data_IF_126405913946
#
_entry.id   IF_126405913946
#
_cell.length_a   1.000
_cell.length_b   1.000
_cell.length_c   1.000
_cell.angle_alpha   90.00
_cell.angle_beta   90.00
_cell.angle_gamma   90.00
#
_symmetry.space_group_name_H-M   'P 1'
#
loop_
_entity.id
_entity.type
_entity.pdbx_description
1 polymer ?
#
# COMPACT_ATOMS: atom_id res chain seq x y z
N UNK A 1 9.37 30.26 15.98
CA UNK A 1 10.29 30.28 14.71
C UNK A 1 10.02 29.35 13.49
N UNK A 2 8.99 30.57 12.69
CA UNK A 2 8.55 29.55 11.23
C UNK A 2 9.69 29.23 10.28
N UNK A 3 10.10 28.36 10.84
CA UNK A 3 11.07 27.98 9.15
C UNK A 3 10.38 28.59 7.66
N UNK A 4 10.15 29.16 7.32
CA UNK A 4 10.29 29.99 5.79
C UNK A 4 11.28 28.80 4.59
N UNK A 5 11.27 27.79 4.94
CA UNK A 5 11.95 27.04 3.53
C UNK A 5 10.83 26.59 2.78
N UNK A 6 11.15 26.39 1.39
CA UNK A 6 10.19 25.46 0.53
C UNK A 6 10.65 24.33 0.83
N UNK A 7 9.62 23.33 0.57
CA UNK A 7 10.00 21.98 1.10
C UNK A 7 10.46 21.33 0.47
N UNK A 8 11.21 20.25 0.91
CA UNK A 8 11.93 19.15 -0.06
C UNK A 8 11.12 18.38 -0.92
N UNK A 9 11.04 18.66 -2.22
CA UNK A 9 10.69 17.88 -2.85
C UNK A 9 10.72 16.40 -3.55
N UNK A 10 10.10 15.50 -2.76
CA UNK A 10 10.46 14.35 -3.35
C UNK A 10 9.48 13.56 -4.55
N UNK A 11 10.21 12.68 -5.66
CA UNK A 11 8.97 12.41 -6.31
C UNK A 11 9.58 11.01 -7.03
N UNK A 12 9.81 10.37 -6.47
CA UNK A 12 10.21 8.47 -6.73
C UNK A 12 9.39 8.14 -7.68
N UNK A 13 10.23 7.77 -9.00
CA UNK A 13 9.75 6.93 -10.35
C UNK A 13 9.20 5.84 -9.80
N UNK A 14 7.93 5.07 -10.02
CA UNK A 14 7.37 3.87 -9.30
C UNK A 14 7.34 3.10 -10.54
N UNK A 15 8.00 1.78 -10.57
CA UNK A 15 7.18 0.58 -11.10
C UNK A 15 6.47 -0.35 -10.98
N UNK A 16 5.05 -0.34 -11.02
CA UNK A 16 3.93 -1.44 -10.74
C UNK A 16 4.01 -2.85 -11.60
N UNK A 17 4.66 -3.80 -10.59
CA UNK A 17 4.11 -5.39 -11.70
C UNK A 17 3.33 -5.70 -10.98
N UNK A 18 2.18 -6.42 -11.92
CA UNK A 18 0.72 -6.97 -11.60
C UNK A 18 0.77 -8.66 -11.76
N UNK A 19 0.78 -9.32 -10.86
CA UNK A 19 1.25 -10.73 -11.02
C UNK A 19 0.01 -11.17 -11.93
N UNK A 20 0.40 -12.46 -12.18
CA UNK A 20 -0.87 -13.59 -12.84
C UNK A 20 -2.28 -13.41 -12.44
N UNK A 21 -1.88 -13.20 -11.39
CA UNK A 21 -2.89 -14.22 -9.94
C UNK A 21 -4.17 -12.91 -10.19
N UNK A 22 -3.74 -11.42 -10.09
CA UNK A 22 -4.56 -10.61 -9.34
C UNK A 22 -5.08 -10.20 -10.95
N UNK A 23 -3.67 -10.30 -11.72
CA UNK A 23 -4.16 -9.18 -13.34
C UNK A 23 -5.51 -9.97 -13.63
N UNK A 24 -5.75 -11.67 -13.30
CA UNK A 24 -6.80 -12.39 -13.62
C UNK A 24 -8.25 -12.33 -12.91
N UNK A 25 -8.35 -11.11 -11.93
CA UNK A 25 -9.40 -10.95 -11.39
C UNK A 25 -9.99 -9.66 -11.58
N UNK A 26 -9.20 -9.10 -12.47
CA UNK A 26 -9.55 -7.85 -13.68
C UNK A 26 -10.07 -8.34 -14.66
N UNK A 27 -11.48 -7.79 -15.50
CA UNK A 27 -11.84 -8.08 -16.58
C UNK A 27 -10.71 -7.76 -17.75
N UNK A 28 -10.29 -7.03 -17.27
CA UNK A 28 -9.43 -6.39 -18.79
C UNK A 28 -7.66 -5.87 -18.55
N UNK A 29 -7.26 -5.19 -19.32
CA UNK A 29 -5.99 -4.49 -19.28
C UNK A 29 -6.28 -2.80 -18.67
N UNK A 30 -7.24 -2.68 -19.67
CA UNK A 30 -8.09 -1.04 -19.07
C UNK A 30 -8.58 -0.88 -17.90
N UNK A 31 -9.12 -1.83 -17.22
CA UNK A 31 -9.54 -1.75 -16.01
C UNK A 31 -8.46 -2.54 -14.57
N UNK A 32 -7.24 -2.75 -14.91
CA UNK A 32 -6.36 -2.63 -14.36
C UNK A 32 -5.73 -1.11 -14.28
N UNK A 33 -5.67 -0.72 -15.33
CA UNK A 33 -4.68 0.59 -15.42
C UNK A 33 -5.50 1.44 -14.47
N UNK A 34 -7.02 1.43 -15.27
CA UNK A 34 -8.29 2.44 -14.57
C UNK A 34 -7.95 2.43 -13.09
N UNK A 35 -7.87 0.96 -12.34
CA UNK A 35 -8.11 0.69 -10.78
C UNK A 35 -6.75 1.74 -10.36
N UNK A 36 -5.69 1.29 -10.87
CA UNK A 36 -4.26 1.67 -10.22
C UNK A 36 -3.99 3.10 -10.62
N UNK A 37 -4.98 4.25 -11.45
CA UNK A 37 -5.09 5.11 -11.98
C UNK A 37 -5.67 6.03 -10.31
N UNK A 38 -6.36 5.11 -9.22
CA UNK A 38 -7.29 5.73 -8.32
C UNK A 38 -6.59 5.35 -7.26
N UNK A 39 -6.11 4.22 -7.37
CA UNK A 39 -5.10 3.32 -6.25
C UNK A 39 -4.04 3.97 -5.84
N UNK A 40 -2.92 4.99 -7.14
CA UNK A 40 -2.13 6.07 -6.77
C UNK A 40 -2.52 7.43 -6.46
N UNK A 41 -3.67 7.72 -6.56
CA UNK A 41 -4.53 8.96 -6.01
C UNK A 41 -4.22 8.91 -4.56
N UNK A 42 -5.03 7.79 -3.92
CA UNK A 42 -4.86 7.36 -2.43
C UNK A 42 -3.94 7.39 -1.84
N UNK A 43 -2.59 5.76 -2.54
CA UNK A 43 -1.48 6.49 -1.93
C UNK A 43 -0.62 7.78 -1.92
N UNK A 44 -0.86 8.58 -2.95
CA UNK A 44 -0.15 9.97 -2.85
C UNK A 44 -1.16 10.50 -1.77
N UNK A 45 -2.17 10.64 -1.50
CA UNK A 45 -2.96 11.64 -0.12
C UNK A 45 -2.40 10.55 0.82
N UNK A 46 -2.11 9.71 0.96
CA UNK A 46 -1.28 9.14 2.41
C UNK A 46 0.15 9.47 2.44
N UNK A 47 0.77 9.82 1.64
CA UNK A 47 2.47 10.81 1.35
C UNK A 47 2.29 12.07 1.58
N UNK A 48 0.88 12.69 1.54
CA UNK A 48 0.39 13.98 1.96
C UNK A 48 0.46 13.87 3.18
N UNK A 49 0.18 12.93 3.96
CA UNK A 49 0.14 13.09 5.14
C UNK A 49 1.73 13.66 6.28
N UNK A 50 2.68 13.44 5.67
CA UNK A 50 4.19 13.79 5.73
C UNK A 50 4.10 15.55 6.26
N UNK A 51 5.08 15.35 6.97
CA UNK A 51 5.39 16.73 7.33
C UNK A 51 5.30 18.07 6.29
N UNK A 52 5.09 19.00 6.80
CA UNK A 52 4.53 20.29 6.12
C UNK A 52 6.12 21.27 5.11
N UNK A 53 7.43 20.28 5.79
CA UNK A 53 8.81 20.50 5.14
C UNK A 53 8.98 19.41 4.20
N UNK A 54 8.11 18.55 3.84
CA UNK A 54 8.48 17.57 2.63
C UNK A 54 7.11 17.24 1.88
N UNK A 55 7.52 17.26 0.54
CA UNK A 55 6.32 17.30 -0.84
C UNK A 55 6.69 16.02 -1.23
N UNK A 56 6.22 15.04 -1.24
CA UNK A 56 6.45 13.49 -2.01
C UNK A 56 5.39 13.22 -2.42
N UNK A 57 4.80 12.93 -3.93
CA UNK A 57 4.38 12.55 -4.50
C UNK A 57 4.90 11.36 -5.40
N UNK A 58 4.61 10.61 -5.53
CA UNK A 58 4.72 9.08 -6.25
C UNK A 58 4.51 9.34 -7.44
N UNK A 59 5.09 8.83 -8.47
CA UNK A 59 5.36 9.26 -10.21
C UNK A 59 5.09 6.95 -10.45
N UNK A 60 3.71 6.90 -11.02
CA UNK A 60 3.75 5.87 -11.65
C UNK A 60 4.70 5.95 -13.12
N UNK A 61 5.50 5.44 -13.44
CA UNK A 61 6.02 5.71 -14.92
C UNK A 61 5.91 4.31 -15.95
N UNK A 62 5.40 3.22 -14.66
CA UNK A 62 5.29 2.36 -15.89
C UNK A 62 3.93 1.08 -14.53
N UNK A 63 3.12 0.10 -15.74
CA UNK A 63 2.07 -0.87 -15.38
C UNK A 63 2.72 -1.92 -16.24
N UNK A 64 3.53 -2.98 -15.59
CA UNK A 64 3.71 -4.44 -15.89
C UNK A 64 2.52 -5.58 -15.86
N UNK A 65 1.77 -5.82 -16.84
CA UNK A 65 0.73 -6.92 -16.49
C UNK A 65 1.62 -8.24 -16.60
N UNK A 66 1.78 -9.04 -15.33
CA UNK A 66 2.49 -10.50 -15.79
C UNK A 66 1.48 -11.55 -16.48
N UNK A 67 1.90 -12.59 -16.46
CA UNK A 67 1.62 -14.14 -16.71
C UNK A 67 2.45 -14.72 -16.33
N UNK A 68 1.69 -16.53 -16.04
CA UNK A 68 2.52 -16.98 -15.34
C UNK A 68 3.84 -17.59 -15.92
N UNK A 69 4.08 -16.98 -17.27
CA UNK A 69 5.63 -17.46 -18.65
C UNK A 69 6.68 -16.26 -17.94
N UNK A 70 6.07 -15.33 -17.31
CA UNK A 70 6.71 -13.70 -17.28
C UNK A 70 6.62 -13.69 -15.84
N UNK A 71 7.01 -14.26 -14.80
CA UNK A 71 6.60 -13.95 -13.57
C UNK A 71 7.68 -14.98 -12.64
N UNK A 72 8.89 -15.08 -13.68
CA UNK A 72 10.17 -16.21 -12.87
C UNK A 72 10.21 -15.91 -11.53
N UNK A 73 10.09 -14.93 -10.94
CA UNK A 73 10.63 -14.48 -9.43
C UNK A 73 9.63 -15.05 -8.29
N UNK A 74 8.71 -15.26 -8.83
CA UNK A 74 7.16 -15.80 -8.08
C UNK A 74 7.80 -16.85 -7.70
N UNK A 75 7.93 -17.27 -5.76
CA UNK A 75 8.33 -19.05 -5.14
C UNK A 75 6.77 -18.96 -4.69
N UNK A 76 6.55 -20.31 -4.85
CA UNK A 76 5.61 -20.89 -4.06
C UNK A 76 6.18 -21.91 -3.14
N UNK A 77 5.25 -22.61 -2.15
CA UNK A 77 5.42 -23.87 -1.47
C UNK A 77 5.15 -24.87 -1.89
N UNK A 78 5.40 -26.07 -2.11
CA UNK A 78 5.15 -27.36 -2.74
C UNK A 78 3.66 -27.42 -2.32
N UNK A 79 2.87 -28.30 -3.41
CA UNK A 79 2.19 -28.01 -3.66
C UNK A 79 0.59 -27.27 -2.77
N UNK A 80 1.21 -25.99 -2.96
CA UNK A 80 0.37 -25.11 -2.43
C UNK A 80 0.17 -23.32 -3.40
N UNK A 81 -0.77 -23.83 -4.54
CA UNK A 81 -0.70 -22.72 -5.21
C UNK A 81 -1.45 -21.16 -4.65
N UNK A 82 -2.08 -21.22 -3.61
CA UNK A 82 -2.68 -20.40 -3.10
C UNK A 82 -1.26 -19.52 -2.49
N UNK A 83 -0.48 -19.50 -2.15
CA UNK A 83 0.60 -18.51 -1.53
C UNK A 83 1.78 -18.13 -2.36
N UNK A 84 2.23 -16.88 -2.45
CA UNK A 84 3.32 -16.15 -2.81
C UNK A 84 4.60 -16.38 -1.13
N UNK A 85 5.75 -16.73 -1.76
CA UNK A 85 6.40 -16.80 -0.39
C UNK A 85 7.15 -15.76 -0.37
N UNK A 86 8.01 -15.26 0.70
CA UNK A 86 8.93 -13.54 0.85
C UNK A 86 10.05 -14.04 -0.20
N UNK A 87 10.34 -15.02 -0.22
CA UNK A 87 11.87 -15.76 -1.01
C UNK A 87 11.66 -15.47 -2.20
N UNK A 88 10.02 -15.11 -3.10
CA UNK A 88 10.16 -13.96 -4.05
C UNK A 88 10.61 -12.53 -4.32
N UNK A 89 10.73 -12.08 -3.33
CA UNK A 89 10.91 -10.63 -2.61
C UNK A 89 12.66 -10.61 -3.53
N UNK A 90 13.14 -11.67 -3.01
CA UNK A 90 14.80 -11.83 -3.36
C UNK A 90 14.94 -12.12 -4.79
N UNK A 91 14.41 -13.00 -5.23
CA UNK A 91 13.91 -13.54 -7.05
C UNK A 91 13.99 -12.13 -7.57
N UNK A 92 12.65 -11.29 -7.38
CA UNK A 92 12.20 -10.36 -8.06
C UNK A 92 13.71 -8.91 -7.62
N UNK A 93 14.43 -8.88 -6.93
CA UNK A 93 15.44 -7.98 -6.59
C UNK A 93 16.78 -8.31 -8.01
N UNK A 94 16.75 -9.67 -7.51
CA UNK A 94 17.78 -10.30 -8.63
C UNK A 94 17.51 -10.39 -10.09
N UNK A 95 16.29 -10.71 -10.09
CA UNK A 95 15.37 -10.36 -11.70
C UNK A 95 15.70 -8.95 -12.22
N UNK A 96 15.20 -7.93 -11.30
CA UNK A 96 15.51 -6.33 -11.90
C UNK A 96 16.34 -5.73 -11.66
N UNK A 97 17.67 -6.60 -11.14
CA UNK A 97 19.21 -6.14 -11.42
C UNK A 97 19.63 -6.71 -12.13
N UNK A 98 19.43 -7.65 -12.90
CA UNK A 98 19.70 -8.37 -14.42
C UNK A 98 18.67 -7.74 -16.01
N UNK A 99 18.07 -6.97 -15.76
CA UNK A 99 16.78 -6.84 -16.82
C UNK A 99 17.12 -5.32 -16.76
N UNK A 100 17.99 -5.02 -18.13
CA UNK A 100 17.91 -3.60 -18.29
C UNK A 100 16.54 -2.30 -18.31
N UNK A 101 15.28 -3.09 -18.37
CA UNK A 101 14.16 -2.88 -18.13
C UNK A 101 13.68 -2.00 -17.34
N UNK A 102 14.24 -2.42 -15.71
CA UNK A 102 14.53 -1.62 -14.67
C UNK A 102 15.55 -0.90 -14.20
N UNK A 103 16.63 -0.43 -14.95
CA UNK A 103 17.64 0.39 -14.57
C UNK A 103 17.33 1.93 -14.38
N UNK A 104 16.28 2.40 -14.88
CA UNK A 104 15.75 3.69 -14.55
C UNK A 104 14.73 3.52 -13.92
N UNK A 105 14.05 2.75 -12.87
CA UNK A 105 12.97 2.63 -11.98
C UNK A 105 13.82 3.02 -10.77
N UNK A 106 13.17 3.98 -10.12
CA UNK A 106 13.78 4.44 -9.03
C UNK A 106 13.33 3.19 -7.79
N UNK A 107 11.90 2.80 -8.04
CA UNK A 107 11.33 1.63 -7.02
C UNK A 107 10.44 1.13 -8.16
N UNK A 108 10.26 -0.51 -7.68
CA UNK A 108 9.74 -1.56 -8.48
C UNK A 108 9.07 -2.48 -7.19
N UNK A 109 7.34 -2.30 -7.81
CA UNK A 109 6.46 -3.18 -6.53
C UNK A 109 5.76 -4.05 -7.08
N UNK A 110 6.08 -5.13 -6.54
CA UNK A 110 5.04 -6.16 -7.52
C UNK A 110 3.71 -6.21 -6.39
N UNK A 111 2.68 -6.21 -6.87
CA UNK A 111 1.30 -6.76 -6.74
C UNK A 111 0.64 -7.78 -7.04
N UNK A 112 0.29 -8.23 -5.84
CA UNK A 112 -0.08 -10.21 -5.89
C UNK A 112 -1.49 -10.01 -5.31
N UNK A 113 -2.20 -10.96 -6.26
CA UNK A 113 -3.47 -11.64 -5.66
C UNK A 113 -3.32 -12.91 -4.88
N UNK A 114 -2.36 -13.21 -4.30
CA UNK A 114 -1.60 -14.46 -3.59
C UNK A 114 -1.58 -13.64 -2.12
N UNK A 115 -1.74 -14.96 -0.84
CA UNK A 115 -1.38 -14.38 0.16
C UNK A 115 0.20 -14.37 0.24
N UNK A 116 0.98 -13.30 0.93
CA UNK A 116 2.30 -13.40 1.46
C UNK A 116 2.59 -14.09 2.85
N UNK A 117 3.20 -15.09 2.31
CA UNK A 117 3.78 -15.82 3.38
C UNK A 117 4.75 -16.13 3.64
N UNK A 118 5.63 -16.79 5.09
CA UNK A 118 6.95 -17.16 5.21
C UNK A 118 6.70 -18.85 4.84
N UNK A 119 7.91 -19.85 4.38
CA UNK A 119 7.93 -21.14 4.27
C UNK A 119 8.97 -21.77 4.82
N UNK A 120 8.80 -22.55 5.33
CA UNK A 120 10.18 -23.19 6.23
C UNK A 120 10.42 -24.84 5.52
N UNK A 121 11.22 -24.36 4.68
CA UNK A 121 11.57 -26.12 3.84
C UNK A 121 11.97 -26.84 4.50
N UNK A 122 12.20 -26.93 6.00
CA UNK A 122 13.13 -28.30 6.83
C UNK A 122 11.59 -28.65 7.59
N UNK A 123 10.30 -28.42 8.29
CA UNK A 123 9.39 -28.79 8.45
C UNK A 123 8.14 -28.27 7.36
N UNK A 124 8.29 -28.56 5.82
CA UNK A 124 7.67 -28.22 5.13
C UNK A 124 6.48 -27.56 5.49
N UNK A 125 6.30 -26.47 5.98
CA UNK A 125 5.17 -25.56 6.48
C UNK A 125 5.13 -24.46 6.35
N UNK A 126 3.90 -23.72 6.12
CA UNK A 126 4.04 -21.94 5.77
C UNK A 126 3.16 -22.09 7.11
N UNK A 127 4.45 -20.67 7.73
CA UNK A 127 4.81 -20.58 9.39
C UNK A 127 4.04 -18.99 9.61
N UNK A 128 3.80 -18.36 8.34
CA UNK A 128 3.71 -16.81 8.78
C UNK A 128 2.12 -15.87 7.77
N UNK A 129 1.53 -16.65 7.43
CA UNK A 129 0.14 -15.93 6.72
C UNK A 129 -0.49 -14.71 7.81
N UNK A 130 -0.76 -13.74 6.99
CA UNK A 130 -0.88 -12.35 7.64
C UNK A 130 0.30 -11.51 7.63
N UNK A 131 0.86 -11.29 6.29
CA UNK A 131 1.93 -10.69 5.90
C UNK A 131 1.47 -10.03 4.95
N UNK A 132 1.28 -8.74 4.98
CA UNK A 132 0.33 -7.95 4.07
C UNK A 132 1.46 -7.50 2.32
N UNK A 133 2.45 -7.34 3.15
CA UNK A 133 3.49 -6.54 2.23
C UNK A 133 5.15 -7.18 2.87
N UNK A 134 5.69 -6.94 2.34
CA UNK A 134 7.43 -6.82 2.32
C UNK A 134 8.06 -6.28 1.23
N UNK A 135 9.00 -5.42 1.73
CA UNK A 135 10.28 -4.86 1.22
C UNK A 135 12.10 -4.79 1.98
N UNK A 136 12.93 -4.14 1.46
CA UNK A 136 14.05 -3.58 1.73
C UNK A 136 13.95 -2.70 2.12
N UNK A 137 14.83 -2.17 3.46
CA UNK A 137 14.71 -0.80 4.05
C UNK A 137 15.77 0.07 3.68
N UNK A 138 15.82 1.48 2.59
CA UNK A 138 16.38 1.87 2.27
C UNK A 138 16.30 1.44 0.85
N UNK A 139 15.94 0.80 0.37
CA UNK A 139 16.21 -0.19 -0.98
C UNK A 139 15.96 0.65 -1.81
N UNK A 140 15.13 1.87 -2.07
CA UNK A 140 15.15 3.18 -3.14
C UNK A 140 17.02 3.61 -3.88
N UNK A 141 16.92 3.53 -5.48
CA UNK A 141 18.17 3.88 -5.62
C UNK A 141 19.33 2.72 -5.78
N UNK A 142 18.35 1.47 -5.55
CA UNK A 142 19.62 0.49 -5.15
C UNK A 142 18.95 -0.44 -5.53
N UNK A 143 20.37 -1.69 -5.87
CA UNK A 143 19.65 -3.32 -6.72
C UNK A 143 18.34 -3.51 -5.44
N UNK A 144 18.08 -3.19 -4.45
CA UNK A 144 17.03 -3.83 -3.65
C UNK A 144 16.26 -2.69 -3.87
N UNK A 145 15.88 -1.97 -4.60
CA UNK A 145 14.63 -1.77 -5.21
C UNK A 145 13.04 -2.02 -5.06
N UNK A 146 12.92 -3.19 -4.73
CA UNK A 146 11.95 -4.18 -4.45
C UNK A 146 11.07 -4.10 -3.69
N UNK A 147 9.84 -3.95 -3.67
CA UNK A 147 9.02 -4.51 -2.57
C UNK A 147 7.76 -5.08 -3.15
N UNK A 148 6.76 -6.27 -2.58
CA UNK A 148 6.05 -6.54 -2.69
C UNK A 148 4.51 -6.62 -1.94
N UNK A 149 3.42 -6.28 -2.38
CA UNK A 149 2.22 -5.98 -1.71
C UNK A 149 0.92 -6.88 -1.88
N UNK A 150 0.34 -7.83 -0.89
CA UNK A 150 -1.20 -8.52 -1.39
C UNK A 150 -2.08 -6.88 -1.32
N UNK A 151 -3.17 -7.29 -3.32
CA UNK A 151 -3.60 -6.46 -3.02
C UNK A 151 -5.32 -7.08 -3.78
N UNK A 152 -6.16 -6.08 -3.99
CA UNK A 152 -7.34 -7.05 -4.30
C UNK A 152 -8.24 -6.57 -5.61
N UNK A 153 -8.55 -7.08 -6.58
CA UNK A 153 -8.87 -6.60 -7.67
C UNK A 153 -10.52 -5.24 -7.55
N UNK A 154 -10.12 -4.47 -7.24
CA UNK A 154 -11.44 -2.97 -6.89
C UNK A 154 -11.92 -2.85 -5.65
N UNK A 155 -10.74 -3.36 -4.70
CA UNK A 155 -11.03 -3.55 -3.41
C UNK A 155 -10.01 -2.41 -2.85
N UNK A 156 -9.40 -2.15 -3.29
CA UNK A 156 -8.20 -0.94 -2.66
C UNK A 156 -7.37 -1.17 -1.15
N UNK A 157 -7.34 -2.85 -0.55
CA UNK A 157 -7.34 -3.45 0.09
C UNK A 157 -5.46 -3.18 0.43
N UNK A 158 -4.89 -2.87 -0.39
CA UNK A 158 -3.28 -2.48 -0.79
C UNK A 158 -3.00 -1.72 -0.58
N UNK A 159 -3.82 -0.38 -0.41
CA UNK A 159 -3.40 0.64 -0.83
C UNK A 159 -2.39 1.21 0.68
N UNK A 160 -3.11 1.23 1.70
CA UNK A 160 -2.05 1.38 2.76
C UNK A 160 -0.63 0.74 3.32
N UNK A 161 -0.88 -1.13 2.63
CA UNK A 161 -0.03 -1.28 3.02
C UNK A 161 1.18 -1.20 1.89
N UNK A 162 1.26 -0.62 0.44
CA UNK A 162 2.27 -0.12 -0.52
C UNK A 162 2.09 0.90 -0.02
N UNK A 163 1.74 1.97 0.41
CA UNK A 163 2.43 3.06 0.98
C UNK A 163 3.47 2.43 2.60
N UNK A 164 3.24 1.61 3.43
CA UNK A 164 4.00 1.48 4.54
C UNK A 164 5.73 0.73 3.45
N UNK A 165 5.66 -0.40 2.67
CA UNK A 165 6.21 -1.05 1.86
C UNK A 165 7.20 0.15 1.07
N UNK A 166 6.71 1.31 0.47
CA UNK A 166 7.35 2.33 -0.11
C UNK A 166 7.99 2.87 1.00
N UNK A 167 7.41 2.98 2.35
CA UNK A 167 8.32 3.75 3.27
C UNK A 167 9.56 3.15 3.56
N UNK A 168 9.22 1.97 3.82
CA UNK A 168 10.48 1.03 3.74
C UNK A 168 11.41 1.34 2.69
N UNK A 169 11.11 1.14 1.59
CA UNK A 169 12.19 1.76 0.18
C UNK A 169 12.79 2.72 0.57
N UNK A 170 11.82 3.98 1.14
CA UNK A 170 11.88 5.33 1.17
C UNK A 170 13.17 5.85 2.35
N UNK A 171 13.68 4.31 3.09
CA UNK A 171 13.95 4.90 3.82
C UNK A 171 13.77 4.49 5.78
N UNK A 172 12.78 4.31 5.54
CA UNK A 172 12.68 4.77 7.20
C UNK A 172 11.92 3.11 8.04
N UNK A 173 12.49 3.25 8.91
CA UNK A 173 12.22 1.56 9.58
C UNK A 173 10.72 1.96 10.31
N UNK A 174 10.62 0.77 11.07
CA UNK A 174 8.99 0.71 12.07
C UNK A 174 9.46 2.05 13.13
N UNK A 175 7.94 2.41 13.23
CA UNK A 175 8.01 3.31 14.57
C UNK A 175 7.82 2.67 15.56
N UNK A 176 9.18 3.18 16.79
CA UNK A 176 9.86 2.48 17.97
C UNK A 176 10.99 1.71 17.74
N UNK A 177 11.28 1.96 16.29
CA UNK A 177 12.33 1.53 15.85
C UNK A 177 13.97 2.14 16.16
N UNK A 178 15.30 1.39 16.21
CA UNK A 178 16.39 1.82 15.99
C UNK A 178 16.99 2.89 15.09
N UNK A 179 17.92 3.21 14.56
CA UNK A 179 18.24 3.16 13.33
C UNK A 179 18.59 1.97 12.20
N UNK A 180 17.94 1.68 10.94
CA UNK A 180 18.83 0.69 10.02
C UNK A 180 19.76 1.11 9.85
N UNK A 181 20.52 -0.53 9.77
CA UNK A 181 21.88 -0.47 9.81
C UNK A 181 22.77 0.17 7.85
N UNK A 182 21.80 0.07 7.34
CA UNK A 182 22.05 0.21 6.04
C UNK A 182 21.61 1.32 5.36
N UNK A 183 21.18 2.76 6.17
CA UNK A 183 20.18 4.27 5.88
C UNK A 183 21.67 4.59 6.65
N UNK A 184 22.39 5.92 5.91
CA UNK A 184 23.34 6.93 6.56
C UNK A 184 22.54 7.93 7.13
N UNK A 185 22.83 8.10 8.17
CA UNK A 185 22.71 9.09 9.07
C UNK A 185 21.33 8.96 9.39
N UNK A 186 20.31 8.12 9.39
CA UNK A 186 19.32 7.88 9.62
C UNK A 186 18.79 8.16 11.09
N UNK A 187 18.33 9.12 11.61
CA UNK A 187 17.87 8.97 13.08
C UNK A 187 16.75 7.81 13.62
N UNK A 188 16.41 7.19 12.78
CA UNK A 188 15.86 5.52 13.46
C UNK A 188 14.08 6.76 13.71
N UNK A 189 13.54 5.66 14.65
CA UNK A 189 11.71 6.23 14.65
C UNK A 189 11.77 5.66 16.48
N UNK A 190 12.72 5.42 17.30
CA UNK A 190 13.08 5.60 18.55
C UNK A 190 11.93 6.09 19.24
N UNK A 191 11.89 7.71 18.85
CA UNK A 191 11.17 8.69 19.56
C UNK A 191 9.12 8.83 19.31
N UNK A 192 9.20 7.61 18.32
CA UNK A 192 7.48 7.66 18.16
C UNK A 192 7.13 6.30 18.27
N UNK A 193 5.43 6.34 19.18
CA UNK A 193 5.34 5.06 19.94
C UNK A 193 4.81 4.44 18.48
N UNK A 194 4.87 3.18 18.45
CA UNK A 194 4.64 1.66 17.80
C UNK A 194 3.07 2.17 18.08
N UNK A 195 2.53 2.14 19.28
CA UNK A 195 1.03 1.42 19.60
C UNK A 195 0.19 3.07 19.07
N UNK A 196 1.26 4.09 18.35
CA UNK A 196 -0.13 5.02 17.96
C UNK A 196 -0.43 4.37 16.71
N UNK A 197 0.10 3.43 16.14
CA UNK A 197 -0.27 2.88 14.89
C UNK A 197 -0.49 3.58 13.39
N UNK A 198 0.62 4.39 13.63
CA UNK A 198 0.61 5.12 12.23
C UNK A 198 1.25 4.86 11.31
N UNK A 199 1.35 4.73 9.91
CA UNK A 199 1.36 3.73 8.99
C UNK A 199 2.95 3.32 9.07
N UNK A 200 4.40 3.54 9.63
CA UNK A 200 4.68 3.13 9.45
C UNK A 200 5.05 1.86 10.93
N UNK A 201 3.88 2.04 11.76
CA UNK A 201 3.89 1.09 13.17
C UNK A 201 4.02 -0.49 12.15
N UNK A 202 4.78 -1.39 13.56
CA UNK A 202 4.90 -2.56 12.91
C UNK A 202 3.60 -3.40 13.07
N UNK A 203 2.72 -3.14 13.90
CA UNK A 203 1.48 -3.92 13.70
C UNK A 203 0.31 -2.50 13.31
N UNK A 204 -0.62 -3.13 12.25
CA UNK A 204 -2.02 -2.56 12.37
C UNK A 204 -3.33 -3.42 12.86
N UNK A 205 -3.88 -2.44 13.13
CA UNK A 205 -4.99 -3.12 13.87
C UNK A 205 -6.16 -2.04 13.63
N UNK A 206 -7.36 -1.87 14.36
CA UNK A 206 -8.75 -0.89 14.18
C UNK A 206 -8.37 -0.01 14.44
N UNK A 207 -7.36 0.47 15.26
CA UNK A 207 -7.20 1.88 15.31
C UNK A 207 -5.92 2.45 15.30
N UNK A 208 -5.28 1.77 13.89
CA UNK A 208 -4.12 2.30 13.31
C UNK A 208 -4.76 3.54 12.62
N UNK A 209 -3.67 4.38 12.24
CA UNK A 209 -4.15 5.70 11.71
C UNK A 209 -3.61 5.74 10.37
N UNK A 210 -4.32 6.15 9.22
CA UNK A 210 -3.31 6.39 7.68
C UNK A 210 -2.93 8.06 7.81
N UNK A 211 -2.05 8.14 8.55
CA UNK A 211 -0.94 9.41 8.74
C UNK A 211 0.47 9.21 8.85
N UNK A 212 1.19 9.17 8.62
CA UNK A 212 2.97 9.40 8.80
C UNK A 212 2.97 9.74 10.34
N UNK A 213 3.99 9.49 11.09
CA UNK A 213 4.58 9.72 11.95
C UNK A 213 5.63 10.88 11.53
N UNK A 214 5.79 11.98 12.68
CA UNK A 214 7.28 13.04 12.30
C UNK A 214 8.06 11.96 12.18
N UNK A 215 8.47 10.54 13.01
CA UNK A 215 9.98 9.78 12.64
C UNK A 215 9.84 9.41 11.43
N UNK A 216 8.78 9.36 10.37
CA UNK A 216 9.04 8.86 9.00
C UNK A 216 9.63 9.98 8.53
N UNK A 217 9.18 11.26 8.51
CA UNK A 217 9.42 12.06 7.75
C UNK A 217 11.02 12.96 7.53
N UNK A 218 10.97 12.72 9.33
CA UNK A 218 12.73 12.95 9.64
C UNK A 218 13.71 11.90 8.67
N UNK A 219 13.25 10.77 8.79
CA UNK A 219 14.24 9.30 8.36
C UNK A 219 13.93 9.71 6.51
N UNK A 220 12.98 10.25 6.17
CA UNK A 220 12.75 10.15 5.06
C UNK A 220 13.49 11.46 4.13
N UNK A 221 13.70 12.58 5.21
CA UNK A 221 14.73 13.62 4.87
C UNK A 221 16.35 13.57 5.26
N UNK A 222 16.51 12.58 5.72
CA UNK A 222 17.76 11.81 6.07
C UNK A 222 17.97 11.23 4.87
N UNK A 223 17.05 10.33 4.38
CA UNK A 223 17.73 9.10 3.63
C UNK A 223 18.10 9.90 2.20
N UNK A 224 16.60 11.03 1.68
CA UNK A 224 16.84 12.31 0.26
C UNK A 224 18.50 12.97 0.17
N UNK A 225 18.40 12.91 2.16
CA UNK A 225 20.03 13.99 2.11
C UNK A 225 21.06 13.31 1.88
N UNK A 226 21.13 11.85 1.81
CA UNK A 226 22.62 10.90 1.38
C UNK A 226 22.86 11.26 0.33
N UNK A 227 23.86 11.65 -0.14
CA UNK A 227 24.69 11.80 -1.44
C UNK A 227 24.79 10.21 -2.60
N UNK A 228 24.70 9.13 -1.42
CA UNK A 228 24.60 7.96 -2.30
C UNK A 228 22.96 7.96 -3.18
N UNK A 229 21.95 8.85 -2.80
CA UNK A 229 20.58 8.12 -2.64
C UNK A 229 20.33 9.36 -4.01
N UNK A 230 20.96 8.85 -5.31
CA UNK A 230 20.90 10.19 -6.62
C UNK A 230 19.76 9.69 -7.60
N UNK A 231 18.95 8.77 -7.32
CA UNK A 231 17.77 8.22 -8.42
C UNK A 231 16.54 9.50 -7.92
N UNK A 232 15.94 9.68 -6.63
CA UNK A 232 15.31 10.82 -5.99
C UNK A 232 15.57 11.95 -6.37
N UNK A 233 16.72 12.36 -7.17
CA UNK A 233 17.22 13.97 -7.47
C UNK A 233 16.98 14.02 -8.58
N UNK A 234 16.40 13.55 -9.75
CA UNK A 234 15.59 14.12 -10.46
C UNK A 234 13.91 14.27 -10.42
N UNK A 235 13.63 15.07 -11.38
CA UNK A 235 11.98 15.61 -11.05
C UNK A 235 10.94 15.51 -12.39
N UNK A 236 10.78 14.32 -12.45
CA UNK A 236 9.58 13.76 -13.20
C UNK A 236 8.87 14.73 -13.00
N UNK A 237 7.83 14.60 -14.37
CA UNK A 237 6.95 15.51 -14.37
C UNK A 237 5.94 14.85 -12.85
N UNK A 238 5.04 15.35 -12.04
CA UNK A 238 4.14 14.55 -11.25
C UNK A 238 3.23 14.71 -12.30
N UNK A 239 2.31 13.87 -11.96
CA UNK A 239 0.71 13.31 -11.75
C UNK A 239 -0.15 15.02 -11.73
N UNK A 240 -0.59 14.87 -12.99
CA UNK A 240 -1.52 16.03 -13.48
C UNK A 240 -2.91 16.20 -13.91
N UNK A 241 -3.24 14.75 -14.32
CA UNK A 241 -4.52 14.51 -15.07
C UNK A 241 -5.06 14.10 -14.15
N UNK A 242 -6.36 14.99 -14.11
CA UNK A 242 -7.47 14.91 -12.83
C UNK A 242 -8.18 13.36 -12.65
N UNK A 243 -8.41 13.35 -11.76
CA UNK A 243 -9.45 12.07 -11.74
C UNK A 243 -10.72 12.58 -11.87
N UNK A 244 -11.95 12.23 -12.22
CA UNK A 244 -13.35 12.65 -12.28
C UNK A 244 -14.14 12.30 -10.61
N UNK A 245 -15.22 12.99 -10.73
CA UNK A 245 -15.94 12.27 -9.48
C UNK A 245 -16.74 10.84 -9.87
N UNK A 246 -16.82 10.74 -11.32
CA UNK A 246 -17.35 9.72 -12.01
C UNK A 246 -16.13 8.48 -12.31
N UNK A 247 -14.61 8.52 -11.75
CA UNK A 247 -14.06 7.61 -12.13
C UNK A 247 -13.68 6.93 -10.82
N UNK A 248 -14.17 7.93 -9.88
CA UNK A 248 -13.70 7.53 -8.49
C UNK A 248 -14.84 6.59 -7.62
N UNK A 249 -16.02 7.26 -8.36
CA UNK A 249 -17.61 6.53 -8.06
C UNK A 249 -17.83 4.62 -8.79
N UNK A 250 -17.30 4.81 -9.66
CA UNK A 250 -17.25 3.56 -10.56
C UNK A 250 -16.30 2.63 -9.88
N UNK A 251 -15.34 3.06 -9.01
CA UNK A 251 -14.19 2.13 -8.39
C UNK A 251 -14.66 1.67 -6.23
N UNK A 252 -16.09 2.28 -6.44
CA UNK A 252 -16.58 2.66 -4.92
C UNK A 252 -16.41 1.19 -4.54
N UNK A 253 -16.25 0.77 -2.89
CA UNK A 253 -16.09 -0.34 -2.44
C UNK A 253 -17.19 -0.82 -1.44
N UNK A 254 -18.23 -1.44 -1.90
CA UNK A 254 -19.38 -2.19 -1.41
C UNK A 254 -19.09 -3.06 -0.32
N UNK A 255 -19.26 -2.48 1.72
CA UNK A 255 -18.61 -3.46 2.40
C UNK A 255 -19.00 -4.92 2.84
N UNK A 256 -20.43 -4.67 1.93
CA UNK A 256 -20.64 -6.84 1.72
C UNK A 256 -19.63 -7.35 0.95
N UNK A 257 -19.24 -6.73 -0.26
CA UNK A 257 -18.24 -7.69 -1.07
C UNK A 257 -16.91 -7.33 -0.37
N UNK A 258 -16.71 -6.55 0.47
CA UNK A 258 -15.44 -6.30 1.47
C UNK A 258 -15.24 -7.72 2.25
N UNK A 259 -16.40 -7.77 3.20
CA UNK A 259 -16.80 -9.29 3.93
C UNK A 259 -16.73 -10.41 3.47
N UNK A 260 -17.36 -10.60 2.44
CA UNK A 260 -17.23 -11.82 1.57
C UNK A 260 -16.09 -11.90 0.97
N UNK A 261 -15.06 -11.39 1.06
CA UNK A 261 -13.60 -11.28 0.09
C UNK A 261 -12.71 -11.88 1.47
N UNK A 262 -12.73 -11.61 2.39
CA UNK A 262 -12.22 -10.94 3.65
C UNK A 262 -12.68 -12.57 4.82
N UNK A 263 -13.42 -13.35 4.26
CA UNK A 263 -14.04 -14.40 4.96
C UNK A 263 -14.80 -15.43 4.43
N UNK A 264 -13.84 -15.87 3.13
CA UNK A 264 -14.52 -16.68 1.80
C UNK A 264 -15.24 -17.33 2.46
N UNK A 265 -15.99 -18.39 1.77
CA UNK A 265 -16.50 -19.77 2.03
C UNK A 265 -17.74 -19.68 3.25
N UNK A 266 -17.63 -18.39 4.03
CA UNK A 266 -18.53 -18.24 5.09
C UNK A 266 -20.07 -17.64 4.83
N UNK A 267 -20.72 -17.76 5.95
CA UNK A 267 -22.10 -17.39 5.84
C UNK A 267 -22.35 -15.60 6.31
N UNK A 268 -21.26 -14.68 5.94
CA UNK A 268 -20.93 -13.61 5.95
C UNK A 268 -21.80 -12.43 6.14
N UNK A 269 -21.88 -11.39 6.56
CA UNK A 269 -23.12 -10.25 6.59
C UNK A 269 -22.50 -8.73 6.84
N UNK A 270 -22.19 -8.14 6.23
CA UNK A 270 -21.92 -6.61 6.67
C UNK A 270 -23.14 -5.69 7.80
N UNK A 271 -22.84 -5.50 8.87
CA UNK A 271 -23.42 -4.91 10.19
C UNK A 271 -23.14 -3.35 9.66
N UNK A 272 -24.57 -2.24 9.78
CA UNK A 272 -23.79 -0.84 9.89
C UNK A 272 -23.17 0.10 10.66
N UNK A 273 -23.47 -0.59 12.39
CA UNK A 273 -23.35 -0.35 13.51
C UNK A 273 -23.10 -1.54 13.87
N UNK A 274 -22.41 -0.93 15.07
CA UNK A 274 -22.00 -2.27 16.51
C UNK A 274 -21.94 -1.51 17.99
N UNK A 275 -22.21 -1.55 19.07
CA UNK A 275 -21.45 -1.11 20.38
C UNK A 275 -20.98 -1.86 21.01
N UNK A 276 -19.44 -2.02 21.24
CA UNK A 276 -18.21 -3.08 21.86
C UNK A 276 -17.79 -1.76 23.32
N UNK A 277 -18.39 -2.57 24.43
CA UNK A 277 -18.52 -1.64 25.49
C UNK A 277 -18.83 -0.06 25.15
N UNK A 278 -17.85 0.87 25.50
CA UNK A 278 -17.75 1.77 25.10
C UNK A 278 -17.84 2.70 23.42
N UNK A 279 -16.81 2.05 22.88
CA UNK A 279 -16.66 1.85 21.59
C UNK A 279 -17.73 1.89 20.37
N UNK A 280 -17.89 2.65 19.55
CA UNK A 280 -19.13 2.66 18.39
C UNK A 280 -18.13 2.63 17.08
N UNK A 281 -18.60 1.30 16.32
CA UNK A 281 -17.42 0.95 14.95
C UNK A 281 -19.04 1.40 13.91
N UNK A 282 -18.68 1.93 12.97
CA UNK A 282 -19.58 1.95 12.07
C UNK A 282 -18.76 2.70 10.52
N UNK A 283 -19.77 2.53 9.35
CA UNK A 283 -19.22 3.25 7.99
C UNK A 283 -18.67 4.62 8.46
N UNK A 284 -19.41 5.44 9.45
CA UNK A 284 -18.84 6.91 9.22
C UNK A 284 -17.32 7.02 9.78
N UNK A 285 -16.72 5.79 10.89
CA UNK A 285 -15.58 6.01 11.33
C UNK A 285 -14.58 5.47 9.99
N UNK A 286 -15.13 4.87 9.38
CA UNK A 286 -14.64 3.52 8.37
C UNK A 286 -14.08 2.46 8.75
N UNK A 287 -15.19 1.79 9.93
CA UNK A 287 -15.42 0.81 10.04
C UNK A 287 -16.06 -0.26 9.64
N UNK A 288 -15.22 -1.11 8.69
CA UNK A 288 -16.41 -2.48 8.54
C UNK A 288 -16.35 -3.72 9.12
N UNK A 289 -17.49 -4.06 9.48
CA UNK A 289 -18.58 -4.95 10.58
C UNK A 289 -19.04 -6.22 9.30
N UNK A 290 -18.33 -7.00 9.66
CA UNK A 290 -18.55 -8.15 9.20
C UNK A 290 -19.00 -9.53 10.58
N UNK A 291 -20.40 -9.89 10.05
CA UNK A 291 -20.80 -10.69 11.15
C UNK A 291 -20.92 -12.45 10.35
N UNK A 292 -20.33 -13.34 11.01
CA UNK A 292 -20.79 -14.80 10.56
C UNK A 292 -21.88 -15.34 11.61
N UNK A 293 -22.79 -15.53 10.32
CA UNK A 293 -23.79 -15.44 10.61
C UNK A 293 -24.72 -16.84 11.58
N UNK A 294 -23.72 -18.33 11.04
CA UNK A 294 -23.58 -19.58 11.56
C UNK A 294 -22.56 -19.35 13.08
N UNK A 295 -21.53 -18.41 13.50
CA UNK A 295 -20.84 -18.57 14.63
C UNK A 295 -21.05 -17.57 15.27
N UNK A 296 -22.23 -16.80 14.47
CA UNK A 296 -22.95 -15.30 15.57
C UNK A 296 -21.04 -14.42 15.96
N UNK A 297 -19.70 -14.71 14.87
CA UNK A 297 -18.89 -14.45 15.39
C UNK A 297 -18.63 -12.56 14.81
N UNK A 298 -18.19 -11.60 15.29
CA UNK A 298 -17.85 -10.57 14.70
C UNK A 298 -16.03 -10.46 14.36
N UNK A 299 -16.36 -9.92 13.24
CA UNK A 299 -14.66 -9.37 12.92
C UNK A 299 -15.07 -7.53 12.36
N UNK A 300 -13.97 -6.58 12.65
CA UNK A 300 -13.89 -5.52 12.35
C UNK A 300 -12.65 -5.25 11.39
N UNK A 301 -12.87 -4.12 10.16
CA UNK A 301 -11.75 -4.32 9.45
C UNK A 301 -11.68 -2.98 9.18
N UNK A 302 -10.51 -2.26 8.78
CA UNK A 302 -10.47 -0.80 8.45
C UNK A 302 -10.77 -0.78 6.87
N UNK A 303 -12.09 0.15 6.49
CA UNK A 303 -12.80 0.61 5.50
C UNK A 303 -11.68 0.82 4.57
N UNK A 304 -11.39 -0.49 3.40
CA UNK A 304 -10.46 0.27 2.59
C UNK A 304 -11.02 1.85 1.84
N UNK A 305 -9.99 2.47 1.09
CA UNK A 305 -10.21 4.11 0.74
C UNK A 305 -11.05 3.87 -0.52
N UNK A 306 -12.00 4.60 -0.69
CA UNK A 306 -13.16 4.79 -1.88
C UNK A 306 -14.17 3.72 -1.20
N UNK A 307 -14.44 2.79 -0.01
CA UNK A 307 -15.72 2.24 0.62
C UNK A 307 -16.74 3.86 0.72
N UNK A 308 -18.55 3.39 0.26
CA UNK A 308 -18.95 4.41 0.81
C UNK A 308 -19.26 4.29 1.87
N UNK A 309 -19.55 5.26 2.72
CA UNK A 309 -19.19 5.40 4.20
C UNK A 309 -20.55 6.20 4.55
N UNK A 310 -21.38 6.59 3.86
CA UNK A 310 -23.10 6.80 4.05
C UNK A 310 -24.19 6.58 3.01
N UNK A 311 -24.94 5.78 4.00
CA UNK A 311 -26.16 5.28 3.10
C UNK A 311 -26.85 6.63 2.47
N UNK A 312 -26.77 7.85 2.88
CA UNK A 312 -27.57 8.93 2.56
C UNK A 312 -26.74 9.77 1.45
N UNK A 313 -26.06 9.89 1.85
CA UNK A 313 -24.83 10.26 0.51
C UNK A 313 -23.79 9.49 -0.19
N UNK A 314 -24.15 9.36 -1.37
CA UNK A 314 -23.02 8.53 -2.57
C UNK A 314 -22.23 9.60 -2.70
N UNK A 315 -21.83 10.58 -2.31
CA UNK A 315 -20.58 10.83 -2.85
C UNK A 315 -19.45 11.84 -1.48
N UNK A 316 -19.84 11.06 -0.17
CA UNK A 316 -19.21 10.45 0.97
C UNK A 316 -18.70 8.59 1.17
N UNK A 317 -17.31 9.34 0.78
CA UNK A 317 -16.20 8.10 0.80
C UNK A 317 -15.23 7.62 1.90
N UNK A 318 -14.43 6.87 2.21
CA UNK A 318 -13.63 6.31 3.06
C UNK A 318 -12.34 6.65 2.27
N UNK A 319 -11.67 7.93 3.03
CA UNK A 319 -10.28 8.10 2.77
C UNK A 319 -9.24 8.17 3.73
N UNK A 320 -8.01 7.76 4.06
CA UNK A 320 -7.72 8.15 5.10
C UNK A 320 -7.67 7.64 6.43
N UNK A 321 -8.95 6.68 6.15
CA UNK A 321 -10.00 6.47 7.55
C UNK A 321 -10.95 7.33 8.31
N UNK A 322 -10.92 8.36 7.18
CA UNK A 322 -11.98 9.38 7.66
C UNK A 322 -13.19 8.96 6.18
N UNK A 323 -14.45 9.31 7.18
CA UNK A 323 -15.75 9.63 5.85
C UNK A 323 -15.68 10.51 5.43
N UNK A 324 -15.30 11.35 4.08
CA UNK A 324 -15.11 12.52 3.21
C UNK A 324 -16.08 13.07 2.47
N UNK A 325 -15.82 14.37 1.90
CA UNK A 325 -16.54 13.98 0.36
C UNK A 325 -15.48 14.17 -0.74
N UNK A 326 -15.82 13.12 -1.15
CA UNK A 326 -14.72 12.76 -2.91
C UNK A 326 -14.12 13.87 -3.05
N UNK A 327 -13.05 13.98 -3.45
CA UNK A 327 -12.02 15.16 -3.71
C UNK A 327 -11.91 15.40 -5.29
N UNK A 328 -12.00 16.94 -5.58
CA UNK A 328 -11.98 16.81 -6.79
C UNK A 328 -10.78 17.77 -7.44
N UNK A 329 -9.76 17.87 -6.66
CA UNK A 329 -8.14 17.67 -7.19
C UNK A 329 -7.51 16.55 -6.80
N UNK A 330 -8.46 15.49 -7.19
CA UNK A 330 -7.41 14.32 -7.25
C UNK A 330 -6.44 13.90 -8.59
N UNK A 331 -4.78 13.96 -8.55
CA UNK A 331 -4.21 14.01 -9.92
C UNK A 331 -3.73 12.17 -9.48
N UNK A 332 -3.75 12.27 -11.13
CA UNK A 332 -3.23 10.78 -11.49
C UNK A 332 -2.24 10.77 -12.24
N UNK A 333 -1.69 9.74 -13.09
CA UNK A 333 -1.27 9.45 -14.06
C UNK A 333 -1.59 9.41 -15.44
N UNK A 334 -1.59 10.16 -17.00
CA UNK A 334 -2.23 9.72 -18.09
C UNK A 334 -2.12 8.74 -18.41
N UNK A 335 -3.46 7.90 -18.73
CA UNK A 335 -3.07 6.58 -19.18
C UNK A 335 -3.19 6.76 -20.86
N UNK A 336 -2.10 6.37 -21.50
CA UNK A 336 -1.83 6.02 -22.62
C UNK A 336 -2.65 4.43 -22.88
N UNK A 337 -3.10 4.60 -24.42
CA UNK A 337 -4.00 3.47 -24.86
C UNK A 337 -2.49 2.31 -25.14
#
# INVERSE_FOLDING_TARGET
>A
MERFYDPLIITPEVHLLIDSVLASKFNNTESIVKYYAVFVAFVNLKFKTLEEWLDVQLVITKITILSKNTEPFVKKPPQNESVITIASLENLKNYTEYNSEFTNDDIVVLLTGLNIASYNSTSNKVESEGILGYAYVGGACRSSKVGMVEDEANMFTGTHTFVHEVGHLLGMSHDGDDPPHNVANSPGARYCDASQGDIMAPSHHINSTHIFSVCSADQLEAFQMDPDIKCLSNKPPRHNKELTVNDIKEKVVNPQEFCKLEHPGTNITHLENIKVGNMQYDLMRCDIICLNEDTRKITLHDAPDNTACSTENSSLICINKDCVYIPTDLKTFTIKP
#
